data_IF_478518975246
#
_entry.id   IF_478518975246
#
_cell.length_a   1.000
_cell.length_b   1.000
_cell.length_c   1.000
_cell.angle_alpha   90.00
_cell.angle_beta   90.00
_cell.angle_gamma   90.00
#
_symmetry.space_group_name_H-M   'P 1'
#
loop_
_entity.id
_entity.type
_entity.pdbx_description
1 polymer ?
#
# COMPACT_ATOMS: atom_id res chain seq x y z
N UNK A 1 22.03 -2.41 -4.34
CA UNK A 1 20.88 -2.64 -4.61
C UNK A 1 19.96 -3.51 -3.13
N UNK A 2 18.36 -2.68 -3.63
CA UNK A 2 17.55 -3.11 -1.88
C UNK A 2 17.27 -4.18 -1.69
N UNK A 3 17.34 -4.98 -0.68
CA UNK A 3 16.80 -6.11 -0.62
C UNK A 3 14.94 -5.87 0.47
N UNK A 4 14.31 -7.05 0.78
CA UNK A 4 12.95 -6.81 1.25
C UNK A 4 12.86 -6.25 1.89
N UNK A 5 13.71 -5.87 3.01
CA UNK A 5 13.36 -5.02 4.28
C UNK A 5 13.37 -3.57 3.97
N UNK A 6 14.37 -3.37 3.30
CA UNK A 6 14.26 -1.57 2.08
C UNK A 6 13.57 -1.17 1.48
N UNK A 7 12.87 -2.21 0.83
CA UNK A 7 11.70 -2.31 -0.10
C UNK A 7 10.32 -2.16 0.79
N UNK A 8 10.24 -3.17 1.88
CA UNK A 8 9.38 -2.74 2.48
C UNK A 8 8.94 -1.12 3.29
N UNK A 9 10.50 -1.05 3.44
CA UNK A 9 10.81 0.82 4.40
C UNK A 9 10.17 1.62 3.43
N UNK A 10 10.66 1.67 2.14
CA UNK A 10 10.99 2.82 1.30
C UNK A 10 9.26 2.83 0.89
N UNK A 11 8.35 1.84 0.79
CA UNK A 11 6.76 1.25 0.70
C UNK A 11 6.28 2.41 1.68
N UNK A 12 6.25 1.95 3.35
CA UNK A 12 6.15 2.42 4.26
C UNK A 12 6.13 4.30 3.82
N UNK A 13 7.58 4.72 3.94
CA UNK A 13 8.04 6.00 3.76
C UNK A 13 6.85 7.07 2.93
N UNK A 14 6.88 5.84 1.56
CA UNK A 14 6.20 6.55 0.29
C UNK A 14 4.91 7.24 0.56
N UNK A 15 4.29 5.78 1.32
CA UNK A 15 2.80 5.91 1.88
C UNK A 15 2.78 7.43 2.77
N UNK A 16 3.23 7.02 3.84
CA UNK A 16 3.57 8.49 5.01
C UNK A 16 3.66 9.63 4.38
N UNK A 17 4.88 9.94 3.27
CA UNK A 17 5.04 11.14 2.82
C UNK A 17 3.74 11.72 1.85
N UNK A 18 3.00 10.46 1.26
CA UNK A 18 1.96 11.11 0.13
C UNK A 18 0.54 11.87 1.11
N UNK A 19 0.68 10.80 2.21
CA UNK A 19 -0.99 10.84 3.06
C UNK A 19 -0.69 12.20 4.07
N UNK A 20 0.61 12.46 4.74
CA UNK A 20 1.58 13.85 5.47
C UNK A 20 1.51 14.79 4.50
N UNK A 21 1.63 14.96 3.33
CA UNK A 21 1.45 16.12 2.15
C UNK A 21 -0.16 16.61 1.78
N UNK A 22 -1.67 15.66 2.33
CA UNK A 22 -2.54 15.94 2.44
C UNK A 22 -3.40 16.14 3.31
N UNK A 23 -2.25 16.71 4.63
CA UNK A 23 -2.96 16.66 5.91
C UNK A 23 -2.72 15.36 6.20
N UNK A 24 -2.98 14.52 6.00
CA UNK A 24 -3.27 13.07 7.04
C UNK A 24 -2.48 12.59 7.80
N UNK A 25 -2.47 12.64 9.01
CA UNK A 25 -1.07 12.21 9.83
C UNK A 25 -0.98 10.63 10.51
N UNK A 26 0.25 10.25 9.99
CA UNK A 26 0.81 9.26 9.95
C UNK A 26 1.96 8.74 11.07
N UNK A 27 1.75 7.89 11.27
CA UNK A 27 2.83 7.18 12.71
C UNK A 27 3.16 6.13 12.15
N UNK A 28 4.79 5.55 12.33
CA UNK A 28 4.82 4.05 11.99
C UNK A 28 4.94 3.16 13.27
N UNK A 29 4.80 2.19 12.75
CA UNK A 29 4.93 1.50 14.39
C UNK A 29 5.31 0.28 13.87
N UNK A 30 5.97 -0.71 15.18
CA UNK A 30 6.61 -1.67 14.96
C UNK A 30 5.93 -2.84 15.48
N UNK A 31 4.82 -3.31 14.63
CA UNK A 31 3.62 -4.23 15.57
C UNK A 31 3.33 -4.95 14.32
N UNK A 32 3.28 -6.16 14.94
CA UNK A 32 2.68 -7.68 14.24
C UNK A 32 1.40 -7.01 13.33
N UNK A 33 1.35 -7.06 11.96
CA UNK A 33 0.54 -6.50 10.96
C UNK A 33 -0.07 -5.54 10.92
N UNK A 34 0.79 -4.40 11.72
CA UNK A 34 0.28 -2.90 11.25
C UNK A 34 2.23 -2.40 11.41
N UNK A 35 2.28 -1.44 9.87
CA UNK A 35 3.51 -0.80 9.60
C UNK A 35 3.00 0.64 10.36
N UNK A 36 1.80 1.23 9.76
CA UNK A 36 1.60 2.41 10.06
C UNK A 36 -0.33 2.83 10.96
N UNK A 37 -0.34 3.46 11.51
CA UNK A 37 -1.34 4.04 12.29
C UNK A 37 -1.45 5.44 11.39
N UNK A 38 -2.84 5.51 10.67
CA UNK A 38 -3.22 6.60 10.09
C UNK A 38 -4.60 7.35 10.91
N UNK A 39 -4.54 9.15 10.88
CA UNK A 39 -5.51 9.35 11.42
C UNK A 39 -6.77 10.00 10.23
N UNK A 40 -7.91 9.36 9.79
CA UNK A 40 -8.44 9.77 8.54
C UNK A 40 -9.01 11.11 9.12
N UNK A 41 -9.77 11.94 7.60
CA UNK A 41 -9.95 12.85 7.79
C UNK A 41 -11.26 13.51 8.72
N UNK A 42 -12.30 12.78 8.93
CA UNK A 42 -13.13 12.14 9.84
C UNK A 42 -12.54 11.82 11.59
N UNK A 43 -11.17 12.06 11.88
CA UNK A 43 -10.48 11.75 13.20
C UNK A 43 -10.76 10.33 13.94
N UNK A 44 -11.06 9.35 12.66
CA UNK A 44 -10.72 7.89 13.22
C UNK A 44 -9.23 7.38 13.49
N UNK A 45 -8.95 6.80 13.96
CA UNK A 45 -7.40 6.06 13.76
C UNK A 45 -7.74 4.37 13.46
N UNK A 46 -7.39 4.60 12.48
CA UNK A 46 -7.13 3.16 11.65
C UNK A 46 -5.68 2.64 11.35
N UNK A 47 -6.04 1.38 10.95
CA UNK A 47 -4.42 0.58 11.38
C UNK A 47 -4.59 -0.22 9.65
N UNK A 48 -2.98 0.45 9.27
CA UNK A 48 -2.62 -0.05 7.89
C UNK A 48 -1.58 -0.69 7.86
N UNK A 49 -1.13 -1.90 6.81
CA UNK A 49 -0.36 -2.54 6.61
C UNK A 49 0.10 -2.34 5.19
N UNK A 50 1.64 -2.27 4.68
CA UNK A 50 1.89 -1.62 3.30
C UNK A 50 2.82 -2.78 2.70
N UNK A 51 2.26 -3.45 1.85
CA UNK A 51 2.95 -4.13 1.04
C UNK A 51 3.17 -3.42 -0.08
N UNK A 52 5.01 -3.50 -0.21
CA UNK A 52 5.54 -2.73 -1.84
C UNK A 52 5.91 -3.72 -2.75
N UNK A 53 6.33 -3.56 -3.86
CA UNK A 53 6.61 -4.50 -4.89
C UNK A 53 7.81 -3.39 -5.82
N UNK A 54 8.57 -3.96 -6.08
CA UNK A 54 9.47 -3.39 -7.28
C UNK A 54 8.81 -2.84 -8.61
N UNK A 55 8.34 -3.59 -9.25
CA UNK A 55 8.37 -3.76 -10.63
C UNK A 55 7.46 -4.61 -10.84
N UNK A 56 6.35 -4.89 -12.01
CA UNK A 56 5.41 -5.74 -12.37
C UNK A 56 6.35 -7.06 -12.56
N UNK A 57 5.69 -8.04 -12.69
CA UNK A 57 6.50 -9.30 -13.09
C UNK A 57 5.11 -10.22 -13.74
N UNK A 58 5.99 -11.25 -14.90
CA UNK A 58 5.29 -12.05 -15.54
C UNK A 58 4.92 -13.53 -14.82
N UNK A 59 3.94 -13.85 -14.77
CA UNK A 59 4.04 -15.48 -13.96
C UNK A 59 3.79 -15.92 -15.50
N UNK A 60 4.55 -17.28 -15.83
CA UNK A 60 4.15 -18.04 -16.86
C UNK A 60 3.81 -17.33 -18.27
N UNK A 61 2.85 -17.94 -18.75
CA UNK A 61 2.29 -17.04 -20.11
C UNK A 61 1.04 -15.93 -19.34
N UNK A 62 1.13 -15.16 -18.53
CA UNK A 62 -0.20 -14.30 -17.60
C UNK A 62 1.08 -12.93 -18.55
N UNK A 63 -0.11 -12.31 -18.68
CA UNK A 63 0.49 -10.41 -18.49
C UNK A 63 1.30 -10.33 -17.48
N UNK A 64 1.88 -9.50 -17.39
CA UNK A 64 2.59 -8.84 -16.23
C UNK A 64 1.75 -8.24 -15.11
N UNK A 65 1.80 -8.29 -13.53
CA UNK A 65 1.40 -8.05 -12.81
C UNK A 65 1.89 -7.75 -11.87
N UNK A 66 1.73 -6.26 -10.90
CA UNK A 66 2.48 -6.52 -9.42
C UNK A 66 1.47 -7.09 -8.46
N UNK A 67 2.74 -8.63 -8.30
CA UNK A 67 2.60 -9.09 -7.50
C UNK A 67 2.51 -9.27 -5.82
N UNK A 68 2.12 -9.09 -4.65
CA UNK A 68 2.19 -8.53 -3.21
C UNK A 68 1.66 -9.97 -2.72
N UNK A 69 2.47 -10.55 -1.83
CA UNK A 69 2.60 -11.81 -1.35
C UNK A 69 2.29 -11.24 -0.36
N UNK A 70 1.47 -12.52 1.19
CA UNK A 70 1.55 -12.43 2.55
C UNK A 70 0.77 -11.21 2.75
N UNK A 71 -0.30 -10.92 1.49
CA UNK A 71 -1.20 -9.60 1.78
C UNK A 71 -2.60 -10.12 2.89
N UNK A 72 -1.80 -10.67 4.00
CA UNK A 72 -2.96 -10.95 5.01
C UNK A 72 -2.43 -10.81 6.32
N UNK A 73 -3.55 -10.76 7.31
CA UNK A 73 -3.11 -10.04 8.49
C UNK A 73 -4.81 -9.01 9.10
N UNK A 74 -4.44 -8.35 10.37
CA UNK A 74 -5.70 -7.90 11.43
C UNK A 74 -5.32 -6.49 10.60
N UNK A 75 -4.94 -5.81 9.45
CA UNK A 75 -4.81 -4.13 9.42
C UNK A 75 -6.56 -3.97 8.69
N UNK A 76 -6.69 -2.85 9.38
CA UNK A 76 -7.90 -2.55 8.24
C UNK A 76 -7.50 -2.05 7.13
N UNK A 77 -6.66 -1.17 6.83
CA UNK A 77 -6.31 -1.00 5.42
C UNK A 77 -5.39 -1.60 4.85
N UNK A 78 -4.80 -1.67 3.74
CA UNK A 78 -4.14 -2.24 2.75
C UNK A 78 -3.41 -1.58 2.10
N UNK A 79 -2.04 -1.08 2.03
CA UNK A 79 -1.65 -0.03 1.25
C UNK A 79 -0.98 -1.14 -0.04
N UNK A 80 -0.91 -0.88 -1.14
CA UNK A 80 -0.04 -1.43 -2.23
C UNK A 80 0.62 -0.69 -3.04
N UNK A 81 2.32 -0.58 -2.88
CA UNK A 81 2.73 0.01 -3.44
C UNK A 81 3.13 -0.13 -4.33
N UNK A 82 3.63 0.71 -5.77
CA UNK A 82 4.43 0.11 -6.69
C UNK A 82 5.07 0.72 -6.87
N UNK A 83 6.71 0.65 -6.21
CA UNK A 83 7.93 1.75 -6.15
C UNK A 83 8.51 2.11 -7.50
N UNK A 84 8.41 1.70 -8.75
CA UNK A 84 9.10 1.51 -9.60
C UNK A 84 8.15 3.02 -10.29
N UNK A 85 6.97 2.98 -10.10
CA UNK A 85 6.15 4.08 -10.44
C UNK A 85 5.85 4.97 -9.38
N UNK A 86 6.16 4.65 -8.21
CA UNK A 86 5.64 5.55 -7.26
C UNK A 86 4.53 5.51 -6.53
N UNK A 87 3.54 4.83 -7.00
CA UNK A 87 2.12 4.91 -6.84
C UNK A 87 1.84 3.88 -5.52
N UNK A 88 0.30 4.11 -5.12
CA UNK A 88 -0.15 3.07 -4.29
C UNK A 88 -1.47 3.06 -4.75
N UNK A 89 -2.22 1.64 -3.74
CA UNK A 89 -3.95 1.82 -4.08
C UNK A 89 -4.00 1.64 -2.52
N UNK A 90 -4.91 2.04 -1.53
CA UNK A 90 -5.30 1.52 -0.62
C UNK A 90 -6.48 0.83 -0.86
N UNK A 91 -7.08 -0.10 0.03
CA UNK A 91 -7.63 -1.26 -0.14
C UNK A 91 -8.39 -1.65 1.19
N UNK A 92 -9.56 -2.51 1.56
CA UNK A 92 -9.70 -3.20 2.88
C UNK A 92 -8.74 -4.51 2.69
N UNK A 93 -9.01 -5.14 3.86
CA UNK A 93 -8.65 -6.55 3.74
C UNK A 93 -8.89 -7.44 2.18
N UNK A 94 -7.41 -8.29 2.18
CA UNK A 94 -7.52 -8.69 0.85
C UNK A 94 -8.29 -10.20 1.20
N UNK A 95 -9.22 -11.07 0.50
CA UNK A 95 -9.66 -12.17 0.87
C UNK A 95 -8.48 -13.55 0.81
N UNK A 96 -7.56 -13.35 0.24
CA UNK A 96 -6.37 -14.40 -0.08
C UNK A 96 -4.93 -13.86 0.00
N UNK A 97 -3.69 -14.20 0.31
CA UNK A 97 -2.69 -14.06 0.89
C UNK A 97 -2.14 -13.62 -0.34
N UNK A 98 -2.22 -13.21 -1.90
CA UNK A 98 -1.48 -12.92 -2.58
C UNK A 98 -2.42 -11.85 -3.57
N UNK A 99 -2.27 -10.80 -3.86
CA UNK A 99 -3.02 -9.75 -3.98
C UNK A 99 -2.24 -9.58 -5.95
N UNK A 100 -2.96 -9.50 -7.04
CA UNK A 100 -2.28 -8.96 -8.15
C UNK A 100 -3.06 -7.71 -8.66
N UNK A 101 -2.03 -7.28 -8.98
CA UNK A 101 -2.88 -5.68 -9.59
C UNK A 101 -2.25 -5.20 -11.32
N UNK A 102 -2.85 -4.87 -12.21
CA UNK A 102 -2.86 -4.94 -13.51
C UNK A 102 -1.66 -3.02 -13.29
N UNK A 103 -0.97 -3.17 -14.00
CA UNK A 103 0.39 -2.14 -14.02
C UNK A 103 -0.87 -1.00 -14.62
N UNK A 104 -1.73 -0.99 -15.44
CA UNK A 104 -3.01 -0.21 -15.79
C UNK A 104 -3.75 0.42 -14.77
N UNK A 105 -3.82 0.24 -13.26
CA UNK A 105 -4.75 0.26 -12.62
C UNK A 105 -3.92 1.04 -11.57
N UNK A 106 -2.57 1.31 -11.52
CA UNK A 106 -2.04 2.10 -10.70
C UNK A 106 -1.74 3.35 -11.42
N UNK A 107 -2.79 4.44 -11.23
CA UNK A 107 -2.71 6.06 -11.63
C UNK A 107 -2.74 6.87 -10.76
N UNK A 108 -2.42 8.13 -11.13
CA UNK A 108 -2.28 8.98 -9.61
C UNK A 108 -3.83 9.14 -9.44
N UNK A 109 -4.49 9.15 -10.25
CA UNK A 109 -6.01 9.38 -10.19
C UNK A 109 -6.54 8.23 -9.21
N UNK A 110 -6.43 7.28 -9.75
CA UNK A 110 -6.40 5.58 -8.84
C UNK A 110 -6.16 6.14 -7.35
N UNK A 111 -5.01 6.38 -7.18
CA UNK A 111 -4.04 6.60 -5.73
C UNK A 111 -4.83 7.41 -5.28
N UNK A 112 -5.45 9.16 -5.85
CA UNK A 112 -6.17 10.11 -5.23
C UNK A 112 -7.73 9.08 -4.85
N UNK A 113 -8.46 8.66 -5.83
CA UNK A 113 -9.86 8.14 -5.34
C UNK A 113 -9.59 6.92 -4.22
N UNK A 114 -8.49 6.22 -4.18
CA UNK A 114 -8.32 5.11 -2.78
C UNK A 114 -8.20 6.03 -1.64
N UNK A 115 -7.57 7.03 -1.38
CA UNK A 115 -7.30 7.71 -0.52
C UNK A 115 -8.79 8.15 -0.10
N UNK A 116 -9.23 8.75 -1.13
CA UNK A 116 -10.45 9.41 -0.36
C UNK A 116 -11.24 8.57 -0.65
N UNK A 117 -11.77 7.12 -0.75
CA UNK A 117 -12.37 6.20 -0.11
C UNK A 117 -12.62 5.55 1.33
N UNK A 118 -10.85 5.42 1.44
CA UNK A 118 -10.69 4.68 2.49
C UNK A 118 -10.44 5.78 3.66
N UNK A 119 -9.67 7.24 3.54
CA UNK A 119 -9.41 8.25 4.70
C UNK A 119 -9.97 9.40 5.16
N UNK A 120 -11.61 9.20 4.10
CA UNK A 120 -12.17 10.67 4.07
C UNK A 120 -12.64 10.62 5.35
#
# INVERSE_FOLDING_TARGET
MANSINVGRAGEFLVAAELEQRGIRCHRVDMQDDDLWVKSASGELLTMQVKATVEPRTERTRAARYVFTRANGDAQIFAYVALDIRLFILRGAPSGKTVRIKPADFTRQAMDDSIEAMLS
#
